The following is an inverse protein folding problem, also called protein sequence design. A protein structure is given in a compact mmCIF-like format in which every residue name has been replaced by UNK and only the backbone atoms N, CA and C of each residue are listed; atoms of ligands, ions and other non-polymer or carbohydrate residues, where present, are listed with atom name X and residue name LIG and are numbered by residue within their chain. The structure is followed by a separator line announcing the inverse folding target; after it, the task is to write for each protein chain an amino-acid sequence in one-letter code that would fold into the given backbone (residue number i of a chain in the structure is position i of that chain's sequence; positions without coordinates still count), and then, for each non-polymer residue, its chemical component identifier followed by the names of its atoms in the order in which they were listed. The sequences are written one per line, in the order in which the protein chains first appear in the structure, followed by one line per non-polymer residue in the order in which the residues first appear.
data_IF_597718085271
#
_entry.id   IF_597718085271
#
_cell.length_a   1.000
_cell.length_b   1.000
_cell.length_c   1.000
_cell.angle_alpha   90.00
_cell.angle_beta   90.00
_cell.angle_gamma   90.00
#
_symmetry.space_group_name_H-M   'P 1'
#
loop_
_entity.id
_entity.type
_entity.pdbx_description
1 polymer ?
#
# COMPACT_ATOMS: atom_id res chain seq x y z
N UNK A 1 -37.12 -49.96 43.05
CA UNK A 1 -37.46 -48.72 42.22
C UNK A 1 -36.13 -48.05 42.42
N UNK A 2 -35.39 -48.10 42.08
CA UNK A 2 -33.74 -46.73 42.39
C UNK A 2 -33.61 -45.79 41.14
N UNK A 3 -34.13 -44.92 41.47
CA UNK A 3 -33.90 -43.24 40.84
C UNK A 3 -32.82 -43.05 41.19
N UNK A 4 -32.53 -42.93 39.96
CA UNK A 4 -30.85 -42.69 39.04
C UNK A 4 -31.14 -41.18 39.68
N UNK A 5 -30.49 -40.14 40.45
CA UNK A 5 -30.26 -39.06 40.84
C UNK A 5 -29.37 -38.33 39.57
N UNK A 6 -29.65 -37.90 38.74
CA UNK A 6 -28.60 -37.25 37.63
C UNK A 6 -27.82 -36.04 38.08
N UNK A 7 -26.92 -35.98 38.57
CA UNK A 7 -26.05 -35.08 39.22
C UNK A 7 -25.05 -33.69 37.77
N UNK A 8 -26.26 -33.10 38.12
CA UNK A 8 -25.74 -32.10 37.26
C UNK A 8 -24.50 -31.23 37.48
N UNK A 9 -23.66 -31.01 36.47
CA UNK A 9 -21.94 -30.88 36.85
C UNK A 9 -21.93 -29.35 37.06
N UNK A 10 -21.02 -29.34 37.99
CA UNK A 10 -20.91 -27.49 38.27
C UNK A 10 -20.07 -26.67 37.80
N UNK A 11 -19.87 -27.11 36.39
CA UNK A 11 -18.77 -26.74 35.32
C UNK A 11 -19.46 -27.54 34.63
N UNK A 12 -19.69 -26.70 33.39
CA UNK A 12 -19.93 -27.09 31.44
C UNK A 12 -18.80 -27.24 31.02
N UNK A 13 -18.87 -28.03 30.33
CA UNK A 13 -17.50 -28.51 29.45
C UNK A 13 -17.80 -26.90 28.50
N UNK A 14 -16.03 -26.75 28.44
CA UNK A 14 -16.39 -25.49 27.23
C UNK A 14 -17.11 -25.71 26.42
N UNK A 15 -17.33 -24.82 25.09
CA UNK A 15 -18.07 -24.82 24.18
C UNK A 15 -17.31 -24.54 22.99
N UNK A 16 -17.21 -25.94 22.49
CA UNK A 16 -16.18 -26.52 20.52
C UNK A 16 -17.66 -25.81 19.98
N UNK A 17 -16.79 -25.13 19.55
CA UNK A 17 -15.52 -24.44 18.55
C UNK A 17 -14.79 -23.96 19.39
N UNK A 18 -13.69 -23.88 19.21
CA UNK A 18 -12.47 -22.85 19.84
C UNK A 18 -12.09 -21.93 18.72
N UNK A 19 -12.75 -21.00 18.59
CA UNK A 19 -12.31 -19.53 18.12
C UNK A 19 -11.24 -18.54 18.18
N UNK A 20 -10.39 -18.94 19.25
CA UNK A 20 -9.09 -18.44 19.18
C UNK A 20 -8.25 -18.04 18.04
N UNK A 21 -8.63 -19.07 17.15
CA UNK A 21 -7.31 -18.83 16.18
C UNK A 21 -8.40 -17.78 14.80
N UNK A 22 -9.30 -17.19 15.02
CA UNK A 22 -9.96 -15.70 14.58
C UNK A 22 -9.85 -14.67 15.29
N UNK A 23 -9.35 -14.72 16.80
CA UNK A 23 -10.00 -13.87 17.40
C UNK A 23 -8.58 -12.94 17.48
N UNK A 24 -8.89 -11.76 16.96
CA UNK A 24 -7.80 -10.27 16.94
C UNK A 24 -7.07 -10.25 18.03
N UNK A 25 -5.56 -10.29 17.95
CA UNK A 25 -4.14 -10.07 18.78
C UNK A 25 -4.60 -8.58 19.50
N UNK A 26 -4.50 -8.78 20.79
CA UNK A 26 -4.16 -7.04 21.39
C UNK A 26 -3.07 -6.40 21.10
N UNK A 27 -2.04 -6.35 21.00
CA UNK A 27 -1.05 -5.73 20.55
C UNK A 27 -1.51 -5.04 19.03
N UNK A 28 -0.64 -3.86 18.95
CA UNK A 28 -1.00 -2.75 17.83
C UNK A 28 -0.64 -3.43 16.90
N UNK A 29 0.81 -3.83 16.70
CA UNK A 29 1.80 -4.68 15.86
C UNK A 29 1.03 -5.58 15.23
N UNK A 30 -0.12 -6.45 16.17
CA UNK A 30 -0.67 -7.72 16.05
C UNK A 30 -1.51 -7.59 15.32
N UNK A 31 -2.40 -6.56 15.64
CA UNK A 31 -3.80 -5.80 15.01
C UNK A 31 -3.64 -6.01 13.25
N UNK A 32 -2.10 -5.26 13.04
CA UNK A 32 -1.41 -4.55 11.97
C UNK A 32 -1.44 -5.62 10.68
N UNK A 33 -0.37 -6.72 11.43
CA UNK A 33 -0.01 -8.32 10.84
C UNK A 33 -1.51 -9.04 10.46
N UNK A 34 -2.59 -8.97 11.31
CA UNK A 34 -3.36 -9.64 11.36
C UNK A 34 -4.40 -9.28 10.04
N UNK A 35 -4.42 -7.77 10.11
CA UNK A 35 -5.55 -7.09 9.28
C UNK A 35 -4.91 -7.48 7.68
N UNK A 36 -3.48 -7.49 7.61
CA UNK A 36 -2.65 -7.77 6.48
C UNK A 36 -2.79 -9.18 5.96
N UNK A 37 -2.86 -10.31 7.28
CA UNK A 37 -2.73 -11.38 6.68
C UNK A 37 -4.39 -11.37 6.58
N UNK A 38 -5.10 -10.84 6.87
CA UNK A 38 -6.23 -11.17 6.61
C UNK A 38 -7.09 -10.62 5.17
N UNK A 39 -6.27 -9.31 4.91
CA UNK A 39 -6.81 -9.01 3.45
C UNK A 39 -5.76 -9.93 2.22
N UNK A 40 -4.89 -10.52 2.60
CA UNK A 40 -3.92 -11.08 1.76
C UNK A 40 -4.51 -12.82 1.63
N UNK A 41 -5.36 -12.97 2.76
CA UNK A 41 -6.32 -14.46 2.24
C UNK A 41 -7.21 -14.45 2.13
N UNK A 42 -8.00 -12.59 1.58
CA UNK A 42 -8.96 -12.86 1.18
C UNK A 42 -9.22 -12.34 -0.36
N UNK A 43 -8.06 -11.77 -0.94
CA UNK A 43 -8.02 -12.25 -2.50
C UNK A 43 -8.29 -13.44 -3.32
N UNK A 44 -9.33 -13.48 -3.80
CA UNK A 44 -9.78 -14.66 -4.46
C UNK A 44 -8.98 -15.61 -4.81
N UNK A 45 -7.69 -15.01 -5.43
CA UNK A 45 -7.09 -16.09 -6.32
C UNK A 45 -6.08 -16.61 -5.23
N UNK A 46 -5.68 -16.19 -4.48
CA UNK A 46 -4.77 -16.37 -3.23
C UNK A 46 -5.37 -17.25 -2.02
N UNK A 47 -6.55 -17.85 -1.83
CA UNK A 47 -7.78 -18.52 -1.26
C UNK A 47 -7.87 -20.31 -1.99
N UNK A 48 -7.89 -20.01 -3.29
CA UNK A 48 -7.68 -21.01 -4.61
C UNK A 48 -6.64 -22.02 -4.28
N UNK A 49 -5.72 -20.86 -4.37
CA UNK A 49 -4.12 -21.42 -4.70
C UNK A 49 -3.81 -22.35 -3.53
N UNK A 50 -3.07 -23.57 -3.62
CA UNK A 50 -2.82 -24.87 -2.56
C UNK A 50 -1.16 -23.86 -1.78
N UNK A 51 -1.35 -23.93 -0.28
CA UNK A 51 -0.46 -23.64 0.47
C UNK A 51 0.94 -23.48 -0.03
N UNK A 52 1.45 -24.62 -0.77
CA UNK A 52 2.68 -24.54 -1.46
C UNK A 52 2.86 -23.31 -2.02
N UNK A 53 2.25 -23.27 -3.40
CA UNK A 53 2.05 -22.38 -4.66
C UNK A 53 2.41 -20.93 -4.14
N UNK A 54 1.13 -20.68 -2.91
CA UNK A 54 1.13 -19.50 -1.97
C UNK A 54 2.46 -19.05 -1.58
N UNK A 55 3.28 -20.25 -1.17
CA UNK A 55 4.74 -19.71 -0.73
C UNK A 55 5.95 -19.01 -1.86
N UNK A 56 5.47 -20.18 -3.05
CA UNK A 56 6.61 -19.88 -4.40
C UNK A 56 5.91 -18.94 -4.91
N UNK A 57 4.86 -17.95 -5.11
CA UNK A 57 4.38 -16.91 -5.54
C UNK A 57 4.93 -15.86 -5.23
N UNK A 58 5.27 -15.90 -3.67
CA UNK A 58 5.00 -14.40 -2.68
C UNK A 58 6.77 -14.55 -2.72
N UNK A 59 7.78 -15.84 -2.38
CA UNK A 59 9.30 -16.02 -2.88
C UNK A 59 9.67 -15.59 -4.01
N UNK A 60 9.02 -15.69 -5.40
CA UNK A 60 9.55 -15.08 -6.39
C UNK A 60 9.12 -13.38 -6.82
N UNK A 61 7.65 -13.34 -5.88
CA UNK A 61 7.46 -11.78 -5.89
C UNK A 61 8.33 -11.15 -5.31
N UNK A 62 8.95 -11.67 -4.17
CA UNK A 62 9.86 -10.81 -3.17
C UNK A 62 11.54 -10.33 -3.70
N UNK A 63 11.93 -11.57 -4.68
CA UNK A 63 12.66 -11.72 -5.23
C UNK A 63 12.70 -11.30 -6.59
N UNK A 64 12.07 -10.55 -7.32
CA UNK A 64 11.79 -9.92 -8.33
C UNK A 64 11.56 -8.40 -7.93
N UNK A 65 10.73 -7.47 -6.53
CA UNK A 65 10.49 -6.57 -5.38
C UNK A 65 12.30 -6.11 -4.91
N UNK A 66 12.95 -7.03 -4.83
CA UNK A 66 14.06 -6.91 -4.24
C UNK A 66 15.34 -6.31 -5.17
N UNK A 67 14.87 -7.09 -6.16
CA UNK A 67 15.72 -6.85 -7.80
C UNK A 67 15.39 -5.81 -8.43
N UNK A 68 13.74 -5.05 -8.01
CA UNK A 68 13.53 -3.87 -8.93
C UNK A 68 14.06 -2.89 -8.01
N UNK A 69 13.80 -2.99 -6.60
CA UNK A 69 14.29 -2.15 -5.67
C UNK A 69 15.76 -1.96 -5.69
N UNK A 70 16.75 -3.27 -5.91
CA UNK A 70 18.04 -2.90 -6.08
C UNK A 70 18.48 -2.60 -7.23
N UNK A 71 17.83 -2.96 -8.54
CA UNK A 71 18.13 -1.73 -9.67
C UNK A 71 17.39 -0.52 -9.40
N UNK A 72 16.30 0.13 -8.82
CA UNK A 72 16.26 1.09 -8.60
C UNK A 72 17.08 2.29 -8.04
N UNK A 73 17.47 1.49 -6.75
CA UNK A 73 18.27 2.50 -5.91
C UNK A 73 19.72 2.07 -6.67
N UNK A 74 20.20 1.53 -7.12
CA UNK A 74 21.80 1.37 -7.73
C UNK A 74 21.47 2.24 -9.33
N UNK A 75 20.52 1.93 -10.14
CA UNK A 75 20.48 2.11 -11.19
C UNK A 75 20.09 4.14 -11.35
N UNK A 76 18.87 3.91 -10.90
CA UNK A 76 18.25 5.59 -10.82
C UNK A 76 18.86 6.47 -10.71
N UNK A 77 19.52 6.38 -9.48
CA UNK A 77 20.76 7.73 -9.44
C UNK A 77 21.85 8.09 -10.42
N UNK A 78 22.13 6.70 -11.14
CA UNK A 78 23.44 7.10 -12.54
C UNK A 78 22.51 8.04 -13.24
N UNK A 79 21.26 7.74 -13.39
CA UNK A 79 20.39 7.73 -14.60
C UNK A 79 19.57 9.96 -14.55
N UNK A 80 19.40 10.10 -12.67
CA UNK A 80 18.92 11.09 -12.42
C UNK A 80 20.13 12.13 -12.52
N UNK A 81 21.49 12.07 -12.08
CA UNK A 81 22.59 12.72 -12.20
C UNK A 81 22.06 13.43 -13.92
N UNK A 82 22.73 12.33 -15.16
CA UNK A 82 22.44 12.96 -15.87
C UNK A 82 21.78 13.51 -16.90
N UNK A 83 20.48 12.87 -16.29
CA UNK A 83 18.96 14.04 -16.47
C UNK A 83 19.10 15.22 -15.83
N UNK A 84 19.62 15.36 -14.77
CA UNK A 84 19.71 16.56 -13.39
C UNK A 84 20.62 17.62 -14.49
N UNK A 85 21.46 17.25 -14.98
CA UNK A 85 22.52 18.42 -15.54
C UNK A 85 22.24 18.76 -17.25
N UNK A 86 20.99 17.92 -17.24
CA UNK A 86 20.70 18.37 -18.89
C UNK A 86 19.15 19.42 -18.41
N UNK A 87 18.70 18.79 -17.35
CA UNK A 87 17.41 19.46 -17.17
C UNK A 87 17.89 20.93 -16.17
N UNK A 88 19.13 21.20 -15.51
CA UNK A 88 19.65 22.11 -15.56
C UNK A 88 20.30 23.23 -16.50
N UNK A 89 20.47 22.34 -17.35
CA UNK A 89 21.06 23.58 -18.97
C UNK A 89 19.42 24.20 -19.10
N UNK A 90 18.60 23.07 -19.27
CA UNK A 90 17.43 23.76 -20.34
C UNK A 90 16.27 24.36 -18.69
N UNK A 91 16.57 24.17 -17.89
CA UNK A 91 15.80 25.11 -16.78
C UNK A 91 16.12 26.27 -16.68
N UNK A 92 17.84 26.65 -16.60
CA UNK A 92 18.79 27.49 -16.41
C UNK A 92 19.07 28.50 -17.75
N UNK A 93 19.02 27.63 -19.19
CA UNK A 93 19.06 28.49 -19.80
C UNK A 93 17.41 28.84 -21.05
N UNK A 94 16.38 28.35 -20.60
CA UNK A 94 15.45 28.56 -21.59
C UNK A 94 14.08 29.33 -20.67
N UNK A 95 14.39 30.30 -20.15
CA UNK A 95 13.20 30.97 -19.63
C UNK A 95 12.11 31.28 -20.22
N UNK A 96 12.30 30.34 -21.43
CA UNK A 96 11.36 30.54 -22.89
C UNK A 96 9.99 29.29 -22.19
N UNK A 97 10.30 28.00 -21.46
CA UNK A 97 9.84 26.85 -21.21
C UNK A 97 8.68 26.70 -20.17
N UNK A 98 9.85 27.65 -18.99
CA UNK A 98 8.58 28.05 -17.63
C UNK A 98 7.62 28.59 -18.00
N UNK A 99 7.80 29.86 -19.00
CA UNK A 99 6.25 30.78 -19.09
C UNK A 99 5.57 29.73 -20.45
N UNK A 100 6.18 28.74 -21.33
CA UNK A 100 5.37 28.21 -21.68
C UNK A 100 3.96 26.92 -21.16
N UNK A 101 5.19 26.69 -19.90
CA UNK A 101 4.41 25.64 -19.04
C UNK A 101 3.45 26.29 -17.80
N UNK A 102 3.72 27.47 -17.71
CA UNK A 102 2.60 28.36 -16.82
C UNK A 102 1.49 28.60 -17.53
N UNK A 103 1.46 29.42 -19.19
CA UNK A 103 0.72 29.30 -20.01
C UNK A 103 -0.42 28.09 -20.32
N UNK A 104 0.41 26.81 -20.81
CA UNK A 104 -0.54 26.00 -20.70
C UNK A 104 -1.11 25.18 -19.28
N UNK A 105 -0.35 25.50 -17.86
CA UNK A 105 -1.06 25.36 -16.78
C UNK A 105 -2.41 26.02 -16.04
N UNK A 106 -2.19 27.21 -17.25
CA UNK A 106 -3.66 28.54 -16.99
C UNK A 106 -3.21 29.27 -16.07
N UNK A 107 -2.36 29.88 -15.59
CA UNK A 107 -2.15 30.83 -14.23
C UNK A 107 -1.20 31.82 -15.29
N UNK A 108 -1.23 32.52 -15.98
CA UNK A 108 -1.36 33.46 -16.25
C UNK A 108 -2.47 34.32 -17.10
N UNK A 109 -2.91 34.66 -16.11
CA UNK A 109 -4.18 35.89 -16.74
C UNK A 109 -5.56 35.87 -15.90
N UNK A 110 -4.80 36.63 -14.94
CA UNK A 110 -5.53 37.28 -13.86
C UNK A 110 -5.50 38.83 -13.69
N UNK A 111 -4.87 39.73 -14.16
CA UNK A 111 -4.58 40.96 -13.88
C UNK A 111 -5.43 41.86 -14.76
N UNK A 112 -6.17 41.57 -15.83
CA UNK A 112 -7.52 41.69 -16.55
C UNK A 112 -7.84 42.68 -16.00
N UNK A 113 -8.79 43.19 -14.58
CA UNK A 113 -8.94 44.09 -13.61
C UNK A 113 -8.61 45.37 -13.23
N UNK A 114 -8.15 46.35 -14.60
CA UNK A 114 -7.62 47.66 -14.07
C UNK A 114 -7.33 48.45 -15.29
N UNK A 115 -8.47 48.36 -16.84
CA UNK A 115 -8.47 49.34 -17.46
C UNK A 115 -10.03 49.12 -18.01
N UNK A 116 -11.08 49.62 -17.04
CA UNK A 116 -12.22 49.89 -17.68
C UNK A 116 -12.87 50.85 -16.54
N UNK A 117 -12.19 51.77 -16.21
CA UNK A 117 -12.52 52.90 -14.69
C UNK A 117 -12.26 54.08 -15.87
N UNK A 118 -11.53 54.25 -17.27
CA UNK A 118 -11.96 55.35 -17.59
C UNK A 118 -12.46 55.29 -19.46
N UNK A 119 -13.91 54.86 -19.50
CA UNK A 119 -14.82 55.25 -20.56
C UNK A 119 -16.04 55.36 -19.91
#
# INVERSE_FOLDING_TARGET
MSSSSATVPAKLPPAKPDHRSTRRPKSALGVFLWRRRMWFESTFVLSMLEPWEKIMLVTIFAVLFILLLTGLFKYMPHHLVVMRRRAMYYLWGQEGDARLLWQWLGLTGENGLQRKSEL
#
